data_IF_909924059066
#
_entry.id   IF_909924059066
#
_cell.length_a   1.000
_cell.length_b   1.000
_cell.length_c   1.000
_cell.angle_alpha   90.00
_cell.angle_beta   90.00
_cell.angle_gamma   90.00
#
_symmetry.space_group_name_H-M   'P 1'
#
loop_
_entity.id
_entity.type
_entity.pdbx_description
1 polymer ?
#
# COMPACT_ATOMS: atom_id res chain seq x y z
N UNK A 1 9.22 -6.14 -16.92
CA UNK A 1 9.34 -7.26 -18.08
C UNK A 1 10.45 -8.35 -16.37
N UNK A 2 11.64 -7.65 -15.92
CA UNK A 2 12.12 -8.16 -15.10
C UNK A 2 11.85 -8.39 -13.27
N UNK A 3 11.07 -7.19 -13.15
CA UNK A 3 10.14 -7.21 -12.02
C UNK A 3 9.37 -8.17 -11.86
N UNK A 4 8.23 -8.61 -13.19
CA UNK A 4 7.17 -9.69 -13.39
C UNK A 4 7.92 -10.90 -13.25
N UNK A 5 9.37 -11.45 -13.81
CA UNK A 5 9.97 -13.09 -13.67
C UNK A 5 10.23 -12.67 -12.34
N UNK A 6 11.36 -11.45 -11.90
CA UNK A 6 12.10 -11.93 -10.70
C UNK A 6 10.63 -12.38 -9.38
N UNK A 7 9.88 -11.22 -9.44
CA UNK A 7 8.31 -11.73 -8.54
C UNK A 7 8.34 -12.92 -8.30
N UNK A 8 7.63 -13.68 -9.91
CA UNK A 8 7.32 -14.75 -9.69
C UNK A 8 8.55 -16.19 -9.27
N UNK A 9 9.86 -15.75 -9.67
CA UNK A 9 10.94 -16.19 -9.36
C UNK A 9 11.14 -17.00 -8.03
N UNK A 10 10.84 -15.45 -7.57
CA UNK A 10 11.03 -15.48 -5.73
C UNK A 10 9.74 -16.23 -5.02
N UNK A 11 8.55 -15.73 -5.78
CA UNK A 11 7.79 -16.45 -5.49
C UNK A 11 7.54 -18.03 -5.43
N UNK A 12 8.08 -18.46 -6.58
CA UNK A 12 8.49 -19.94 -6.64
C UNK A 12 9.42 -20.43 -5.46
N UNK A 13 10.39 -20.05 -5.19
CA UNK A 13 11.49 -20.12 -4.25
C UNK A 13 11.02 -20.11 -2.83
N UNK A 14 10.02 -18.89 -2.47
CA UNK A 14 9.19 -18.57 -1.50
C UNK A 14 8.23 -19.99 -0.80
N UNK A 15 7.40 -20.86 -2.05
CA UNK A 15 6.95 -21.48 -1.99
C UNK A 15 7.54 -23.05 -1.47
N UNK A 16 8.77 -23.16 -2.25
CA UNK A 16 9.44 -24.27 -2.21
C UNK A 16 10.74 -24.13 -1.36
N UNK A 17 10.76 -23.34 -0.23
CA UNK A 17 11.57 -22.89 1.18
C UNK A 17 11.82 -24.27 1.98
N UNK A 18 13.00 -24.84 1.95
CA UNK A 18 12.78 -26.08 2.94
C UNK A 18 13.30 -25.53 4.55
N UNK A 19 13.93 -24.06 4.49
CA UNK A 19 14.12 -23.21 5.45
C UNK A 19 13.64 -21.95 6.11
N UNK A 20 13.44 -21.59 7.14
CA UNK A 20 13.32 -20.27 7.16
C UNK A 20 13.93 -18.97 6.80
N UNK A 21 15.37 -19.42 6.49
CA UNK A 21 16.28 -18.49 5.71
C UNK A 21 16.15 -18.16 4.64
N UNK A 22 15.71 -19.46 4.10
CA UNK A 22 15.21 -19.62 2.54
C UNK A 22 14.11 -19.02 2.34
N UNK A 23 13.09 -18.95 3.02
CA UNK A 23 11.98 -18.45 2.69
C UNK A 23 12.43 -16.94 3.64
N UNK A 24 13.03 -16.21 3.85
CA UNK A 24 13.41 -15.24 4.55
C UNK A 24 13.49 -14.38 3.05
N UNK A 25 15.02 -14.97 2.87
CA UNK A 25 15.69 -14.66 1.49
C UNK A 25 14.74 -14.54 0.02
N UNK A 26 13.72 -15.77 -0.12
CA UNK A 26 12.88 -15.24 -1.27
C UNK A 26 11.76 -14.32 -1.27
N UNK A 27 11.38 -13.57 0.20
CA UNK A 27 10.85 -12.69 0.87
C UNK A 27 11.17 -10.85 0.30
N UNK A 28 12.79 -11.01 0.13
CA UNK A 28 13.34 -9.91 0.17
C UNK A 28 13.68 -9.96 -1.11
N UNK A 29 13.69 -11.23 -1.65
CA UNK A 29 13.65 -11.15 -3.46
C UNK A 29 12.73 -10.70 -3.92
N UNK A 30 11.38 -11.10 -3.60
CA UNK A 30 10.41 -11.38 -3.45
C UNK A 30 9.34 -9.17 -3.50
N UNK A 31 10.22 -8.86 -2.55
CA UNK A 31 10.19 -7.45 -2.07
C UNK A 31 10.74 -6.25 -3.30
N UNK A 32 12.29 -7.21 -3.69
CA UNK A 32 13.05 -6.13 -4.42
C UNK A 32 12.11 -5.73 -5.88
N UNK A 33 11.59 -7.22 -6.44
CA UNK A 33 11.12 -7.11 -7.72
C UNK A 33 9.59 -6.71 -7.47
N UNK A 34 9.27 -6.89 -6.71
CA UNK A 34 7.35 -6.13 -6.40
C UNK A 34 7.81 -4.90 -6.38
N UNK A 35 8.77 -3.99 -6.04
CA UNK A 35 9.22 -2.64 -5.88
C UNK A 35 9.19 -1.70 -7.21
N UNK A 36 9.72 -2.72 -8.51
CA UNK A 36 9.66 -2.68 -9.66
C UNK A 36 7.93 -2.36 -10.49
N UNK A 37 6.96 -2.89 -9.90
CA UNK A 37 6.03 -3.65 -10.53
C UNK A 37 4.82 -2.08 -10.49
N UNK A 38 4.82 -1.59 -9.54
CA UNK A 38 3.71 -0.33 -9.11
C UNK A 38 4.47 0.56 -9.99
N UNK A 39 5.37 1.05 -9.60
CA UNK A 39 5.90 2.17 -10.72
C UNK A 39 5.68 2.23 -12.22
N UNK A 40 6.21 0.86 -12.17
CA UNK A 40 6.16 0.52 -14.14
C UNK A 40 4.61 0.43 -14.41
N UNK A 41 3.89 -0.17 -13.98
CA UNK A 41 2.49 -0.16 -14.15
C UNK A 41 1.52 1.22 -14.14
N UNK A 42 1.98 1.72 -13.18
CA UNK A 42 1.61 3.89 -12.88
C UNK A 42 2.33 4.46 -14.28
N UNK A 43 3.18 4.49 -14.80
CA UNK A 43 4.05 4.83 -15.71
C UNK A 43 3.43 4.15 -16.79
N UNK A 44 3.09 2.73 -17.17
CA UNK A 44 2.46 2.32 -18.76
C UNK A 44 1.08 3.03 -18.64
N UNK A 45 -0.09 3.14 -17.73
CA UNK A 45 -1.04 3.85 -17.59
C UNK A 45 -0.92 5.17 -17.86
N UNK A 46 0.02 5.74 -18.01
CA UNK A 46 0.39 7.49 -17.85
C UNK A 46 0.72 7.53 -19.82
N UNK A 47 1.21 6.78 -19.79
CA UNK A 47 1.87 6.69 -21.52
C UNK A 47 1.47 6.37 -22.65
N UNK A 48 0.50 4.93 -21.89
CA UNK A 48 -0.42 4.53 -22.95
C UNK A 48 -1.81 5.21 -23.01
N UNK A 49 -2.27 6.04 -21.89
CA UNK A 49 -3.53 6.48 -22.21
C UNK A 49 -3.20 8.22 -22.20
N UNK A 50 -3.43 8.62 -23.19
CA UNK A 50 -3.49 10.07 -23.36
C UNK A 50 -4.41 10.99 -23.14
N UNK A 51 -5.30 10.91 -23.73
CA UNK A 51 -6.86 11.50 -23.46
C UNK A 51 -7.05 11.55 -21.51
N UNK A 52 -7.65 12.75 -21.40
CA UNK A 52 -7.87 12.79 -19.92
C UNK A 52 -9.07 11.94 -19.57
N UNK A 53 -10.36 11.53 -20.28
CA UNK A 53 -11.33 10.80 -19.95
C UNK A 53 -10.28 9.58 -20.07
N UNK A 54 -10.07 8.93 -20.54
CA UNK A 54 -9.79 7.50 -20.98
C UNK A 54 -8.68 7.28 -19.82
N UNK A 55 -7.48 8.44 -19.54
CA UNK A 55 -6.61 7.97 -18.54
C UNK A 55 -7.62 8.09 -16.92
N UNK A 56 -8.80 8.62 -16.76
CA UNK A 56 -9.41 8.74 -15.81
C UNK A 56 -9.53 7.58 -15.41
N UNK A 57 -10.15 7.04 -15.95
CA UNK A 57 -11.47 5.52 -16.66
C UNK A 57 -9.72 4.64 -15.93
N UNK A 58 -8.61 4.61 -16.83
CA UNK A 58 -7.71 3.60 -16.73
C UNK A 58 -7.08 3.42 -15.38
N UNK A 59 -6.85 4.69 -14.75
CA UNK A 59 -6.78 5.01 -13.43
C UNK A 59 -7.70 4.32 -12.13
N UNK A 60 -9.00 4.91 -12.56
CA UNK A 60 -10.12 4.51 -11.85
C UNK A 60 -10.59 2.66 -11.75
N UNK A 61 -10.04 1.77 -12.92
CA UNK A 61 -9.89 0.42 -13.08
C UNK A 61 -9.12 0.02 -12.44
N UNK A 62 -7.71 0.51 -12.55
CA UNK A 62 -6.49 0.44 -11.42
C UNK A 62 -6.85 0.22 -9.91
N UNK A 63 -7.30 1.49 -9.67
CA UNK A 63 -7.84 1.37 -7.79
C UNK A 63 -8.63 0.23 -7.38
N UNK A 64 -10.05 0.21 -8.34
CA UNK A 64 -10.80 -0.77 -8.30
C UNK A 64 -10.44 -2.07 -7.82
N UNK A 65 -9.31 -2.40 -9.06
CA UNK A 65 -8.54 -3.58 -8.71
C UNK A 65 -7.59 -3.85 -7.74
N UNK A 66 -7.35 -2.66 -7.07
CA UNK A 66 -6.43 -2.46 -6.18
C UNK A 66 -7.12 -3.10 -4.80
N UNK A 67 -8.61 -2.60 -4.48
CA UNK A 67 -8.89 -2.61 -3.69
C UNK A 67 -9.96 -4.23 -3.81
N UNK A 68 -10.04 -4.76 -4.60
CA UNK A 68 -10.83 -6.06 -4.53
C UNK A 68 -9.58 -7.13 -4.75
N UNK A 69 -8.33 -7.05 -5.39
CA UNK A 69 -7.22 -7.74 -4.97
C UNK A 69 -7.01 -7.30 -3.27
N UNK A 70 -7.42 -6.79 -2.47
CA UNK A 70 -7.41 -7.00 -0.67
C UNK A 70 -8.22 -7.93 -0.90
N UNK A 71 -9.28 -8.09 -1.20
CA UNK A 71 -10.38 -8.44 -0.61
C UNK A 71 -10.31 -10.09 -1.47
N UNK A 72 -10.12 -10.29 -2.63
CA UNK A 72 -9.72 -11.69 -3.15
C UNK A 72 -8.28 -12.46 -2.59
N UNK A 73 -7.35 -11.44 -2.49
CA UNK A 73 -6.01 -11.79 -1.81
C UNK A 73 -6.29 -12.72 -0.04
N UNK A 74 -7.20 -11.76 0.44
CA UNK A 74 -7.44 -12.31 1.35
C UNK A 74 -8.11 -13.69 1.45
N UNK A 75 -9.05 -13.92 0.87
CA UNK A 75 -9.88 -14.94 0.69
C UNK A 75 -9.33 -16.28 0.27
N UNK A 76 -8.62 -15.84 -0.87
CA UNK A 76 -7.27 -17.08 -1.59
C UNK A 76 -6.63 -17.53 -0.95
N UNK A 77 -5.67 -16.50 0.45
CA UNK A 77 -5.44 -16.77 1.34
C UNK A 77 -5.52 -17.58 2.07
N UNK A 78 -6.59 -17.43 2.73
CA UNK A 78 -7.33 -18.40 3.27
C UNK A 78 -7.54 -19.63 3.25
N UNK A 79 -8.02 -19.61 1.88
CA UNK A 79 -8.59 -21.09 1.40
C UNK A 79 -7.49 -21.94 0.98
N UNK A 80 -6.20 -21.53 0.53
CA UNK A 80 -5.01 -21.68 0.34
C UNK A 80 -4.57 -22.23 1.01
N UNK A 81 -4.51 -21.55 2.24
CA UNK A 81 -3.51 -22.15 3.67
C UNK A 81 -5.09 -23.96 4.73
N UNK A 82 -5.84 -23.29 3.95
CA UNK A 82 -6.68 -24.55 4.74
C UNK A 82 -6.57 -25.17 4.43
N UNK A 83 -6.88 -25.72 3.07
CA UNK A 83 -7.24 -26.90 1.87
C UNK A 83 -6.14 -26.68 0.98
N UNK A 84 -5.48 -26.25 1.29
CA UNK A 84 -3.77 -26.99 0.84
C UNK A 84 -2.78 -26.92 1.64
N UNK A 85 -1.91 -25.67 1.83
CA UNK A 85 -0.82 -25.18 2.50
C UNK A 85 -0.37 -23.97 2.74
N UNK A 86 0.19 -23.19 3.84
CA UNK A 86 0.79 -21.63 3.19
C UNK A 86 1.30 -21.31 2.23
N UNK A 87 2.38 -22.77 1.42
CA UNK A 87 2.69 -21.90 -0.05
C UNK A 87 2.31 -22.19 -1.00
N UNK A 88 1.04 -22.62 -0.85
CA UNK A 88 0.01 -21.84 -2.44
C UNK A 88 -0.02 -20.42 -2.25
N UNK A 89 0.13 -19.94 -1.08
CA UNK A 89 -0.43 -18.36 -1.24
C UNK A 89 0.83 -18.26 -1.76
N UNK A 90 2.13 -18.22 -1.94
CA UNK A 90 3.28 -17.58 -2.90
C UNK A 90 3.21 -18.35 -3.93
N UNK A 91 2.78 -19.55 -4.35
CA UNK A 91 2.64 -19.92 -5.71
C UNK A 91 1.63 -19.35 -6.53
N UNK A 92 0.47 -18.77 -6.01
CA UNK A 92 -0.76 -18.15 -6.36
C UNK A 92 -0.15 -17.11 -7.17
N UNK A 93 1.26 -16.04 -6.63
CA UNK A 93 1.57 -15.12 -7.08
C UNK A 93 2.09 -15.26 -8.83
N UNK A 94 2.43 -16.57 -9.11
CA UNK A 94 3.05 -17.25 -10.10
C UNK A 94 1.37 -17.30 -11.30
N UNK A 95 0.78 -17.71 -10.72
CA UNK A 95 -0.69 -17.85 -11.64
C UNK A 95 -0.95 -16.64 -11.84
N UNK A 96 -0.01 -15.13 -11.69
CA UNK A 96 -0.73 -13.90 -11.85
C UNK A 96 0.73 -13.30 -12.53
N UNK A 97 1.65 -13.58 -12.17
CA UNK A 97 2.59 -12.76 -12.76
C UNK A 97 2.87 -13.42 -14.05
N UNK A 98 3.12 -14.96 -14.38
CA UNK A 98 3.06 -16.06 -15.41
C UNK A 98 2.40 -14.84 -16.66
N UNK A 99 0.97 -15.11 -16.69
CA UNK A 99 -0.20 -13.94 -17.47
C UNK A 99 0.42 -13.13 -17.87
N UNK A 100 0.87 -12.38 -16.88
CA UNK A 100 0.89 -10.71 -17.12
C UNK A 100 2.27 -10.42 -18.13
N UNK A 101 3.38 -11.50 -17.69
CA UNK A 101 4.28 -11.56 -17.85
C UNK A 101 4.70 -11.68 -19.39
N UNK A 102 3.43 -12.97 -20.03
CA UNK A 102 3.55 -13.11 -21.20
C UNK A 102 2.75 -12.16 -21.92
N UNK A 103 1.46 -11.36 -21.42
CA UNK A 103 1.04 -10.33 -21.85
C UNK A 103 1.65 -9.11 -21.81
N UNK A 104 2.93 -8.84 -21.27
CA UNK A 104 3.75 -7.46 -21.30
C UNK A 104 5.00 -7.83 -22.52
N UNK A 105 5.14 -9.68 -23.03
CA UNK A 105 6.00 -10.03 -23.52
C UNK A 105 5.39 -9.50 -25.56
N UNK A 106 3.91 -9.84 -25.13
CA UNK A 106 3.41 -9.78 -26.51
C UNK A 106 2.82 -8.40 -26.66
N UNK A 107 2.37 -7.81 -25.80
CA UNK A 107 1.87 -6.34 -26.58
C UNK A 107 2.35 -5.34 -26.04
N UNK A 108 3.47 -5.66 -25.26
CA UNK A 108 4.53 -4.12 -25.17
C UNK A 108 5.34 -3.69 -26.57
N UNK A 109 5.39 -2.66 -26.88
CA UNK A 109 6.42 -2.46 -27.68
C UNK A 109 7.77 -2.10 -27.12
N UNK A 110 9.24 -2.10 -28.03
CA UNK A 110 9.90 -2.41 -27.55
C UNK A 110 9.92 -0.75 -26.62
N UNK A 111 10.66 -0.36 -25.55
CA UNK A 111 10.47 1.30 -25.34
C UNK A 111 11.66 1.65 -26.17
N UNK A 112 11.82 3.14 -26.99
CA UNK A 112 12.40 3.63 -27.72
C UNK A 112 13.07 4.48 -26.47
N UNK A 113 14.63 4.25 -25.62
CA UNK A 113 14.95 4.87 -24.91
C UNK A 113 15.79 6.25 -25.23
N UNK A 114 14.94 6.82 -25.23
CA UNK A 114 15.72 8.52 -25.81
C UNK A 114 16.38 9.20 -24.77
N UNK A 115 16.26 9.07 -23.29
CA UNK A 115 17.38 9.42 -22.12
C UNK A 115 17.73 8.42 -21.05
N UNK A 116 18.92 8.16 -20.96
CA UNK A 116 18.82 7.48 -19.58
C UNK A 116 18.57 8.15 -18.34
N UNK A 117 17.82 7.77 -17.20
CA UNK A 117 17.32 8.94 -16.07
C UNK A 117 18.80 8.55 -15.00
N UNK A 118 19.01 9.77 -14.53
CA UNK A 118 19.94 9.97 -13.57
C UNK A 118 19.44 9.43 -12.27
N UNK A 119 19.34 8.03 -11.75
CA UNK A 119 19.32 7.65 -10.11
C UNK A 119 20.21 8.25 -9.19
N UNK A 120 19.74 8.23 -8.58
CA UNK A 120 19.87 8.90 -6.48
C UNK A 120 20.31 7.58 -6.16
N UNK A 121 21.26 7.16 -6.28
CA UNK A 121 22.21 5.22 -5.97
C UNK A 121 22.30 5.72 -4.93
N UNK A 122 23.29 6.85 -4.30
CA UNK A 122 22.99 6.95 -2.43
C UNK A 122 22.23 7.35 -1.79
N UNK A 123 21.17 7.81 -2.13
CA UNK A 123 19.30 8.17 -2.03
C UNK A 123 18.87 6.59 -1.85
N UNK A 124 19.12 6.15 -2.49
CA UNK A 124 18.52 4.51 -2.78
C UNK A 124 19.34 3.67 -1.85
N UNK A 125 19.84 3.66 -1.25
CA UNK A 125 21.19 2.76 -0.71
C UNK A 125 20.51 2.98 0.95
N UNK A 126 20.70 4.54 1.10
CA UNK A 126 20.48 5.41 2.57
C UNK A 126 19.17 5.45 2.51
N UNK A 127 18.08 5.45 2.22
CA UNK A 127 16.55 5.20 2.13
C UNK A 127 16.05 3.41 2.95
N UNK A 128 17.05 2.57 2.03
CA UNK A 128 16.86 1.51 1.86
C UNK A 128 17.26 0.87 3.37
N UNK A 129 18.35 1.47 3.56
CA UNK A 129 19.20 0.85 5.01
C UNK A 129 18.27 1.41 6.09
N UNK A 130 17.49 2.98 5.99
CA UNK A 130 17.13 3.12 7.18
C UNK A 130 16.19 2.43 7.61
N UNK A 131 14.89 2.19 6.22
CA UNK A 131 13.84 1.09 6.92
C UNK A 131 14.08 0.00 6.76
N UNK A 132 15.33 -0.56 6.61
CA UNK A 132 15.62 -1.48 6.90
C UNK A 132 16.24 -1.94 8.57
N UNK A 133 16.80 -0.55 8.95
CA UNK A 133 16.76 -0.75 10.25
C UNK A 133 16.37 -0.60 11.33
N UNK A 134 14.87 0.15 10.66
CA UNK A 134 13.71 0.48 11.37
C UNK A 134 12.99 -0.72 11.68
N UNK A 135 12.78 -1.94 10.53
CA UNK A 135 11.93 -2.48 10.55
C UNK A 135 12.77 -3.93 11.17
N UNK A 136 13.72 -4.05 11.35
CA UNK A 136 14.77 -4.95 12.14
C UNK A 136 14.61 -4.52 13.90
N UNK A 137 14.63 -3.41 13.63
CA UNK A 137 14.08 -2.90 15.34
C UNK A 137 13.08 -3.24 15.97
N UNK A 138 12.29 -2.77 15.46
CA UNK A 138 10.16 -3.75 15.45
C UNK A 138 10.55 -5.30 15.74
N UNK A 139 11.16 -5.82 14.51
CA UNK A 139 10.76 -7.50 14.64
C UNK A 139 11.84 -8.08 15.78
N UNK A 140 12.90 -7.30 16.24
CA UNK A 140 13.95 -7.87 17.26
C UNK A 140 13.39 -8.13 18.83
N UNK A 141 12.54 -6.20 19.31
CA UNK A 141 11.23 -6.11 19.93
C UNK A 141 10.78 -7.22 20.17
N UNK A 142 10.04 -8.17 19.22
CA UNK A 142 8.39 -8.93 19.50
C UNK A 142 9.55 -10.34 20.08
N UNK A 143 10.68 -10.54 19.84
CA UNK A 143 11.62 -11.53 20.56
C UNK A 143 12.45 -11.48 21.82
N UNK A 144 12.74 -9.70 21.83
CA UNK A 144 13.39 -9.60 23.12
C UNK A 144 12.34 -8.62 23.78
N UNK A 145 12.68 -7.13 23.97
CA UNK A 145 12.23 -6.15 25.03
C UNK A 145 12.37 -4.89 23.98
N UNK A 146 11.73 -4.12 24.72
CA UNK A 146 11.86 -2.86 23.94
C UNK A 146 12.99 -1.54 24.66
N UNK A 147 13.71 -2.44 25.46
CA UNK A 147 14.82 -1.54 26.31
C UNK A 147 16.13 -2.41 25.72
N UNK A 148 16.04 -3.73 25.03
CA UNK A 148 16.70 -4.16 23.79
C UNK A 148 17.74 -3.51 23.63
N UNK A 149 18.99 -3.43 23.86
CA UNK A 149 20.11 -2.53 22.71
C UNK A 149 20.72 -2.74 21.63
N UNK A 150 19.77 -4.16 21.31
CA UNK A 150 20.10 -4.40 19.47
C UNK A 150 18.81 -3.35 19.09
N UNK A 151 17.71 -4.01 19.74
CA UNK A 151 16.28 -2.92 18.70
C UNK A 151 16.30 -1.77 18.87
N UNK A 152 16.77 -1.22 20.11
CA UNK A 152 17.10 0.23 20.43
C UNK A 152 18.09 0.87 19.08
N UNK A 153 19.26 0.07 19.37
CA UNK A 153 20.31 0.80 18.24
C UNK A 153 20.11 0.86 16.82
N UNK A 154 19.42 -0.35 17.09
CA UNK A 154 19.14 -0.46 14.94
C UNK A 154 17.49 0.24 14.60
N UNK A 155 16.69 0.98 15.63
CA UNK A 155 15.49 1.91 15.27
C UNK A 155 16.55 2.96 15.41
N UNK A 156 17.22 3.73 16.15
CA UNK A 156 18.23 4.72 16.11
C UNK A 156 19.17 4.74 15.22
N UNK A 157 19.67 4.27 14.47
CA UNK A 157 20.18 4.10 13.63
C UNK A 157 19.61 4.60 12.17
N UNK A 158 18.60 3.78 12.14
CA UNK A 158 17.32 3.75 11.54
C UNK A 158 16.74 5.13 11.09
N UNK A 159 16.61 5.93 12.00
CA UNK A 159 16.24 7.18 12.19
C UNK A 159 17.05 7.95 12.01
N UNK A 160 19.14 8.02 12.52
CA UNK A 160 19.81 8.83 11.81
C UNK A 160 19.71 8.84 10.52
N UNK A 161 19.71 7.62 9.53
CA UNK A 161 19.86 7.45 8.49
C UNK A 161 18.51 8.00 7.88
N UNK A 162 17.10 8.10 8.16
CA UNK A 162 16.10 8.56 7.49
C UNK A 162 16.73 10.62 7.67
N UNK A 163 17.18 11.39 8.68
CA UNK A 163 17.59 12.21 8.74
C UNK A 163 18.62 12.59 7.43
N UNK A 164 19.92 11.66 7.54
CA UNK A 164 20.48 11.94 6.94
C UNK A 164 20.08 11.39 4.98
N UNK A 165 19.31 10.64 5.06
CA UNK A 165 18.74 10.93 3.97
C UNK A 165 17.96 12.18 3.40
N UNK A 166 17.06 12.46 4.31
CA UNK A 166 16.48 13.83 4.02
C UNK A 166 17.47 15.07 3.77
N UNK A 167 18.57 15.17 4.45
CA UNK A 167 19.75 16.30 4.20
C UNK A 167 20.44 16.07 3.15
N UNK A 168 20.67 14.61 2.24
CA UNK A 168 21.00 14.19 1.24
C UNK A 168 20.27 14.57 -0.05
N UNK A 169 19.00 14.68 0.31
CA UNK A 169 18.06 14.89 -0.56
C UNK A 169 17.79 16.39 -0.91
N UNK A 170 18.55 17.27 0.03
CA UNK A 170 18.34 18.43 -0.03
C UNK A 170 19.41 19.47 -0.91
N UNK A 171 20.61 18.21 -1.37
CA UNK A 171 21.68 18.13 -1.80
C UNK A 171 21.91 17.33 -3.18
N UNK A 172 21.52 16.69 -3.37
CA UNK A 172 21.46 16.07 -4.65
C UNK A 172 21.10 17.04 -6.02
N UNK A 173 21.31 17.29 -7.00
CA UNK A 173 20.92 17.54 -8.54
C UNK A 173 19.21 16.68 -8.79
N UNK A 174 19.46 15.53 -8.51
CA UNK A 174 18.42 14.59 -9.43
C UNK A 174 17.84 13.84 -7.96
N UNK A 175 17.06 14.35 -6.65
CA UNK A 175 16.86 13.98 -5.57
C UNK A 175 15.38 12.78 -5.83
N UNK A 176 15.49 11.42 -5.08
CA UNK A 176 14.26 10.40 -5.56
C UNK A 176 12.87 11.18 -5.02
N UNK A 177 13.34 11.92 -3.57
CA UNK A 177 12.20 13.01 -3.14
C UNK A 177 12.31 14.30 -3.03
N UNK A 178 12.14 14.72 -4.19
CA UNK A 178 12.23 16.82 -3.86
C UNK A 178 11.41 17.20 -2.83
N UNK A 179 12.00 17.37 -1.84
CA UNK A 179 11.82 17.89 -0.71
C UNK A 179 10.73 19.26 -0.59
N UNK A 180 10.64 19.62 -1.95
CA UNK A 180 9.63 21.15 -2.13
C UNK A 180 8.16 20.29 -2.03
N UNK A 181 8.10 19.05 -2.53
CA UNK A 181 6.89 18.12 -3.36
C UNK A 181 6.06 18.00 -1.08
N UNK A 182 6.82 17.71 -0.62
CA UNK A 182 6.75 16.82 0.79
C UNK A 182 6.36 18.60 1.91
N UNK A 183 7.04 19.68 1.75
CA UNK A 183 6.62 20.53 2.21
C UNK A 183 5.56 21.72 1.72
N UNK A 184 5.23 21.27 0.28
CA UNK A 184 3.89 22.07 -0.19
C UNK A 184 2.68 21.23 0.37
N UNK A 185 1.93 22.65 1.46
CA UNK A 185 0.76 22.31 1.80
C UNK A 185 0.17 20.81 1.49
N UNK A 186 -0.35 21.35 0.71
CA UNK A 186 -1.40 20.13 -0.50
C UNK A 186 -0.92 18.59 -0.60
N UNK A 187 0.60 18.58 -1.17
CA UNK A 187 1.16 17.02 -1.12
C UNK A 187 1.42 16.64 -0.18
N UNK A 188 2.03 17.09 0.53
CA UNK A 188 2.66 16.67 1.86
C UNK A 188 1.45 16.21 2.88
N UNK A 189 0.49 17.05 2.76
CA UNK A 189 -1.07 16.61 3.51
C UNK A 189 -1.73 15.74 3.17
N UNK A 190 -1.52 15.34 1.76
CA UNK A 190 -1.96 14.07 1.19
C UNK A 190 -0.99 12.55 1.58
N UNK A 191 -0.03 12.94 1.48
CA UNK A 191 1.35 11.95 1.59
C UNK A 191 1.46 11.44 3.16
N UNK A 192 0.89 12.29 4.24
CA UNK A 192 0.92 12.13 5.23
C UNK A 192 -0.63 11.67 5.61
N UNK A 193 -1.72 12.05 5.17
CA UNK A 193 -2.72 11.19 5.09
C UNK A 193 -2.64 9.92 4.58
N UNK A 194 -1.70 9.29 3.70
CA UNK A 194 -1.66 8.12 3.20
C UNK A 194 -1.22 7.06 3.41
N UNK A 195 0.19 7.62 4.51
CA UNK A 195 0.91 7.11 5.38
C UNK A 195 0.19 6.82 7.16
N UNK A 196 -0.61 7.94 7.32
CA UNK A 196 -1.50 7.90 8.71
C UNK A 196 -2.22 6.49 8.55
N UNK A 197 -3.14 7.01 6.98
CA UNK A 197 -4.07 5.29 7.12
C UNK A 197 -3.46 4.23 6.61
N UNK A 198 -2.14 3.70 6.08
CA UNK A 198 -1.67 2.48 5.99
C UNK A 198 -1.45 1.98 7.00
N UNK A 199 -0.74 2.58 8.01
CA UNK A 199 -0.12 2.57 9.27
C UNK A 199 -1.47 1.61 9.82
N UNK A 200 -2.85 2.48 10.09
CA UNK A 200 -3.90 2.38 10.93
C UNK A 200 -4.33 0.90 9.97
N UNK A 201 -4.91 1.09 8.75
CA UNK A 201 -4.73 -0.49 8.06
C UNK A 201 -4.10 -1.86 8.42
N UNK A 202 -2.88 -1.86 7.90
CA UNK A 202 -1.93 -2.28 8.38
C UNK A 202 -1.96 -3.07 10.16
N UNK A 203 -2.04 -2.01 10.78
CA UNK A 203 -2.57 -2.29 12.25
C UNK A 203 -3.78 -3.04 12.57
N UNK A 204 -4.78 -2.78 11.59
CA UNK A 204 -6.23 -3.67 12.17
C UNK A 204 -5.85 -4.64 11.45
N UNK A 205 -5.77 -4.68 10.45
CA UNK A 205 -5.81 -6.25 9.91
C UNK A 205 -4.97 -7.20 9.99
N UNK A 206 -3.16 -7.20 11.31
CA UNK A 206 -2.69 -7.65 11.96
C UNK A 206 -3.27 -7.90 12.95
N UNK A 207 -3.91 -7.21 14.38
CA UNK A 207 -4.46 -7.12 15.29
C UNK A 207 -5.73 -8.10 14.90
N UNK A 208 -6.63 -7.74 14.41
CA UNK A 208 -7.87 -8.39 14.09
C UNK A 208 -7.76 -10.11 13.77
N UNK A 209 -6.58 -10.50 12.80
CA UNK A 209 -6.39 -11.30 12.53
C UNK A 209 -5.84 -11.90 13.88
N UNK A 210 -5.10 -11.97 14.24
CA UNK A 210 -4.82 -12.59 15.61
C UNK A 210 -5.70 -12.73 16.76
N UNK A 211 -6.65 -11.49 16.67
CA UNK A 211 -7.90 -11.87 17.55
C UNK A 211 -9.14 -12.49 16.97
N UNK A 212 -8.87 -12.83 15.92
CA UNK A 212 -10.00 -13.92 15.14
C UNK A 212 -9.25 -15.14 15.38
N UNK A 213 -7.90 -15.44 15.18
CA UNK A 213 -7.50 -16.59 15.61
C UNK A 213 -7.39 -17.64 16.80
N UNK A 214 -6.79 -16.46 17.58
CA UNK A 214 -6.35 -16.82 19.02
C UNK A 214 -7.67 -16.57 20.12
N UNK A 215 -8.41 -15.51 20.13
CA UNK A 215 -9.73 -15.54 20.96
C UNK A 215 -10.78 -16.40 20.37
N UNK A 216 -11.19 -16.05 19.02
CA UNK A 216 -12.58 -16.59 18.18
C UNK A 216 -12.46 -18.18 17.56
N UNK A 217 -11.17 -18.31 17.77
CA UNK A 217 -10.89 -19.76 17.54
C UNK A 217 -11.52 -19.79 15.63
N UNK A 218 -11.14 -18.78 14.91
CA UNK A 218 -11.56 -18.91 13.49
C UNK A 218 -10.40 -19.44 12.51
N UNK A 219 -11.04 -20.48 11.77
CA UNK A 219 -10.57 -20.66 10.73
C UNK A 219 -9.62 -20.00 9.63
N UNK A 220 -8.70 -19.89 9.17
CA UNK A 220 -8.01 -18.98 8.24
C UNK A 220 -9.20 -18.53 6.90
N UNK A 221 -10.18 -19.08 6.90
CA UNK A 221 -11.39 -18.96 5.46
C UNK A 221 -12.20 -18.48 6.50
N UNK A 222 -12.65 -18.33 7.27
CA UNK A 222 -13.40 -17.79 8.46
C UNK A 222 -12.79 -16.47 8.95
N UNK A 223 -11.96 -16.48 8.90
CA UNK A 223 -11.13 -14.83 9.06
C UNK A 223 -11.01 -14.38 8.36
N UNK A 224 -10.87 -14.75 6.98
CA UNK A 224 -10.91 -13.59 5.20
C UNK A 224 -12.01 -13.66 5.24
N UNK A 225 -13.36 -13.98 5.66
CA UNK A 225 -14.86 -13.98 5.64
C UNK A 225 -14.76 -12.84 6.51
N UNK A 226 -14.58 -12.46 7.40
CA UNK A 226 -14.64 -11.72 8.70
C UNK A 226 -14.06 -10.46 8.14
N UNK A 227 -13.22 -10.46 7.10
CA UNK A 227 -13.23 -8.50 6.78
C UNK A 227 -13.81 -8.59 5.38
N UNK A 228 -15.18 -9.14 5.15
CA UNK A 228 -15.33 -8.57 3.72
C UNK A 228 -16.40 -7.25 4.44
N UNK A 229 -16.90 -7.66 5.48
CA UNK A 229 -18.28 -6.26 5.54
C UNK A 229 -16.99 -5.14 6.06
N UNK A 230 -15.95 -5.22 6.11
CA UNK A 230 -15.11 -4.09 6.10
C UNK A 230 -14.54 -3.87 4.50
N UNK A 231 -13.97 -4.81 3.94
CA UNK A 231 -13.72 -4.22 2.22
C UNK A 231 -15.09 -3.57 1.39
N UNK A 232 -15.93 -4.31 1.75
CA UNK A 232 -17.22 -3.63 1.40
C UNK A 232 -17.74 -2.31 1.37
N UNK A 233 -17.07 -1.91 2.90
CA UNK A 233 -17.61 -0.14 3.46
C UNK A 233 -16.31 0.23 2.70
N UNK A 234 -14.98 0.03 2.48
CA UNK A 234 -14.06 0.48 1.95
C UNK A 234 -14.48 1.01 0.17
N UNK A 235 -15.50 -0.02 -0.52
CA UNK A 235 -15.33 -0.02 -1.92
C UNK A 235 -16.51 1.29 -2.01
N UNK A 236 -17.46 0.52 -1.13
CA UNK A 236 -19.18 1.22 -1.43
C UNK A 236 -18.57 3.19 -0.70
N UNK A 237 -18.06 3.46 0.33
CA UNK A 237 -17.42 4.41 0.89
C UNK A 237 -16.69 5.72 -0.24
N UNK A 238 -15.36 4.08 -0.83
CA UNK A 238 -14.75 4.99 -2.37
C UNK A 238 -15.27 5.49 -3.25
N UNK A 239 -16.65 5.23 -3.76
CA UNK A 239 -17.31 5.02 -4.67
C UNK A 239 -18.28 5.97 -4.73
N UNK A 240 -18.88 6.76 -2.96
CA UNK A 240 -19.74 7.45 -3.15
C UNK A 240 -19.00 8.49 -2.69
N UNK A 241 -18.03 8.70 -1.97
CA UNK A 241 -17.08 9.98 -1.87
C UNK A 241 -16.50 10.43 -3.48
N UNK A 242 -16.27 9.31 -4.43
CA UNK A 242 -15.70 10.00 -5.40
C UNK A 242 -16.76 10.85 -6.22
N UNK A 243 -17.92 9.99 -6.26
CA UNK A 243 -18.89 10.42 -7.42
C UNK A 243 -19.66 11.82 -6.80
N UNK A 244 -20.22 11.30 -5.60
CA UNK A 244 -21.76 12.12 -4.93
C UNK A 244 -20.88 13.66 -3.91
N UNK A 245 -20.05 13.32 -3.22
CA UNK A 245 -19.73 13.86 -2.12
C UNK A 245 -18.08 14.74 -2.36
N UNK A 246 -17.10 14.43 -3.09
CA UNK A 246 -16.36 15.19 -3.18
C UNK A 246 -16.15 16.02 -4.28
N UNK A 247 -16.76 15.97 -5.32
CA UNK A 247 -17.32 17.04 -6.08
C UNK A 247 -18.03 18.29 -5.61
N UNK A 248 -18.99 18.16 -4.37
CA UNK A 248 -19.68 18.95 -3.59
C UNK A 248 -18.73 19.98 -2.35
N UNK A 249 -18.23 19.47 -1.86
CA UNK A 249 -17.56 19.38 -0.55
C UNK A 249 -15.96 19.77 -0.53
N UNK A 250 -15.51 19.44 -1.71
CA UNK A 250 -14.16 19.04 -1.76
C UNK A 250 -13.61 18.46 -0.81
N UNK A 251 -12.11 18.35 -1.18
CA UNK A 251 -11.05 17.41 -0.32
C UNK A 251 -10.77 17.62 1.17
N UNK A 252 -10.74 18.90 1.35
CA UNK A 252 -10.39 18.97 3.18
C UNK A 252 -11.76 18.59 3.95
N UNK A 253 -12.80 18.41 3.53
CA UNK A 253 -13.71 18.18 4.45
C UNK A 253 -14.54 16.66 4.29
N UNK A 254 -13.82 16.06 2.89
CA UNK A 254 -13.77 14.60 2.68
C UNK A 254 -12.64 13.92 3.62
N UNK A 255 -11.32 14.45 3.73
CA UNK A 255 -10.53 14.13 3.96
C UNK A 255 -10.55 13.60 5.69
N UNK A 256 -10.57 15.33 6.11
CA UNK A 256 -11.09 15.16 7.81
C UNK A 256 -12.19 14.47 8.38
N UNK A 257 -13.82 14.32 7.83
CA UNK A 257 -14.69 13.58 8.10
C UNK A 257 -14.79 11.99 8.08
N UNK A 258 -13.41 11.93 6.66
CA UNK A 258 -13.27 10.51 6.78
C UNK A 258 -12.38 9.78 7.91
N UNK A 259 -11.49 10.86 8.21
CA UNK A 259 -10.07 9.81 9.28
C UNK A 259 -11.36 10.41 10.85
N UNK A 260 -12.23 11.11 11.20
CA UNK A 260 -13.19 11.16 12.28
C UNK A 260 -13.62 9.51 12.55
N UNK A 261 -14.33 9.44 10.94
CA UNK A 261 -15.29 8.20 10.92
C UNK A 261 -14.21 6.74 11.39
N UNK A 262 -12.99 6.60 10.43
CA UNK A 262 -11.69 5.74 10.98
C UNK A 262 -11.91 5.88 12.56
N UNK A 263 -11.24 7.22 13.09
CA UNK A 263 -11.24 7.61 14.55
C UNK A 263 -12.40 6.51 15.38
N UNK A 264 -13.96 6.73 14.96
CA UNK A 264 -14.07 6.60 15.94
C UNK A 264 -14.67 4.69 15.32
N UNK A 265 -14.62 4.05 14.16
CA UNK A 265 -14.67 2.64 14.18
C UNK A 265 -13.01 1.66 15.10
N UNK A 266 -11.98 2.54 14.79
CA UNK A 266 -10.62 2.35 15.37
C UNK A 266 -11.21 2.52 17.68
N UNK A 267 -12.06 3.47 17.83
CA UNK A 267 -12.75 3.44 19.00
C UNK A 267 -13.28 2.39 19.63
N UNK A 268 -14.31 2.17 18.80
CA UNK A 268 -14.73 1.12 18.84
C UNK A 268 -14.75 -0.54 19.12
N UNK A 269 -13.27 -0.40 18.44
CA UNK A 269 -12.25 -1.98 18.35
C UNK A 269 -11.26 -1.90 19.74
N UNK A 270 -11.47 -0.67 20.35
CA UNK A 270 -10.44 -0.36 21.80
C UNK A 270 -11.24 -1.91 22.54
N UNK A 271 -12.73 -1.22 22.34
CA UNK A 271 -13.33 -2.11 23.59
C UNK A 271 -13.51 -3.62 23.12
N UNK A 272 -12.84 -4.33 22.41
CA UNK A 272 -13.02 -5.65 22.34
C UNK A 272 -12.41 -6.24 23.59
N UNK A 273 -13.21 -7.59 24.30
CA UNK A 273 -13.12 -8.05 25.42
C UNK A 273 -13.08 -9.88 24.59
N UNK A 274 -12.56 -10.60 25.81
CA UNK A 274 -12.28 -12.40 25.11
C UNK A 274 -13.22 -12.99 24.47
N UNK A 275 -14.86 -12.13 25.44
CA UNK A 275 -16.12 -12.99 24.96
C UNK A 275 -16.91 -11.88 24.23
N UNK A 276 -16.43 -10.71 23.23
CA UNK A 276 -16.68 -10.53 22.61
C UNK A 276 -17.82 -10.92 21.23
N UNK A 277 -18.50 -10.82 20.78
CA UNK A 277 -18.70 -11.60 19.89
C UNK A 277 -18.30 -10.41 18.43
N UNK A 278 -19.01 -11.37 17.63
CA UNK A 278 -18.68 -10.67 15.82
C UNK A 278 -19.72 -9.93 15.82
N UNK A 279 -20.29 -10.18 15.77
CA UNK A 279 -21.85 -9.22 14.96
C UNK A 279 -22.28 -7.62 15.88
N UNK A 280 -22.09 -8.01 16.94
CA UNK A 280 -22.21 -6.54 17.80
C UNK A 280 -21.10 -5.81 17.77
N UNK A 281 -19.78 -6.55 18.44
CA UNK A 281 -18.58 -5.63 18.91
C UNK A 281 -17.16 -5.67 17.78
N UNK A 282 -17.50 -6.44 16.97
CA UNK A 282 -16.13 -5.75 16.08
C UNK A 282 -17.13 -5.57 14.49
N UNK A 283 -17.58 -6.38 13.99
CA UNK A 283 -18.33 -5.38 12.85
C UNK A 283 -18.79 -4.09 12.57
N UNK A 284 -19.30 -4.02 13.27
CA UNK A 284 -19.59 -2.37 13.24
C UNK A 284 -18.28 -1.11 13.25
N UNK A 285 -17.42 -1.67 14.25
CA UNK A 285 -16.23 -0.65 14.26
C UNK A 285 -15.45 -1.33 12.83
N UNK A 286 -15.62 -2.43 12.01
CA UNK A 286 -14.58 -2.74 11.13
C UNK A 286 -15.52 -1.83 9.70
N UNK A 287 -16.32 -1.74 9.86
CA UNK A 287 -17.77 -1.35 8.45
C UNK A 287 -17.09 0.31 8.98
N UNK A 288 -17.27 1.01 10.10
CA UNK A 288 -16.62 2.62 10.10
C UNK A 288 -15.45 2.79 9.71
N UNK A 289 -14.55 1.37 10.07
CA UNK A 289 -13.17 2.03 9.64
C UNK A 289 -13.16 1.85 8.11
N UNK A 290 -14.28 0.73 7.52
CA UNK A 290 -13.86 0.91 6.36
C UNK A 290 -14.48 2.27 5.21
N UNK A 291 -15.65 2.62 5.93
CA UNK A 291 -16.08 3.82 5.67
C UNK A 291 -15.41 4.88 5.57
N UNK A 292 -14.32 5.18 6.28
CA UNK A 292 -13.23 6.07 6.82
C UNK A 292 -11.91 5.82 5.66
N UNK A 293 -11.39 4.96 5.57
CA UNK A 293 -10.58 4.43 4.75
C UNK A 293 -10.54 4.62 3.45
N UNK A 294 -12.01 4.27 2.68
CA UNK A 294 -12.62 4.24 1.54
C UNK A 294 -12.79 6.07 1.24
N UNK A 295 -12.88 6.86 1.98
CA UNK A 295 -12.78 8.37 1.91
C UNK A 295 -11.51 9.06 1.69
N UNK A 296 -10.46 8.66 2.44
CA UNK A 296 -9.04 8.84 2.51
C UNK A 296 -8.80 8.66 1.10
N UNK A 297 -8.74 7.33 0.58
CA UNK A 297 -8.16 6.52 -0.50
C UNK A 297 -8.17 7.30 -1.28
N UNK A 298 -9.31 7.81 -1.91
CA UNK A 298 -10.42 8.34 -2.84
C UNK A 298 -9.69 9.80 -3.21
N UNK A 299 -9.54 10.58 -1.89
CA UNK A 299 -9.26 11.86 -2.13
C UNK A 299 -7.79 12.29 -2.34
N UNK A 300 -7.01 10.92 -1.75
CA UNK A 300 -5.62 10.85 -1.79
C UNK A 300 -4.88 10.66 -3.17
N UNK A 301 -5.47 9.58 -3.47
CA UNK A 301 -5.51 9.96 -5.13
C UNK A 301 -6.20 10.27 -6.56
N UNK A 302 -7.29 11.31 -6.35
CA UNK A 302 -8.42 11.98 -6.94
C UNK A 302 -7.54 13.93 -6.72
N UNK A 303 -6.26 13.35 -5.20
CA UNK A 303 -6.02 14.89 -5.34
C UNK A 303 -5.42 15.65 -6.88
N UNK A 304 -6.13 16.29 -7.59
CA UNK A 304 -5.97 17.08 -9.08
C UNK A 304 -4.48 18.46 -8.79
N UNK A 305 -3.58 18.11 -9.63
CA UNK A 305 -2.74 19.28 -9.55
C UNK A 305 -4.17 20.67 -10.51
N UNK A 306 -4.69 20.99 -9.90
CA UNK A 306 -5.56 22.53 -10.51
C UNK A 306 -4.58 23.40 -10.41
N UNK A 307 -3.31 22.96 -10.86
CA UNK A 307 -2.55 23.98 -11.20
C UNK A 307 -1.94 24.20 -12.26
N UNK A 308 -2.77 24.01 -13.59
CA UNK A 308 -2.07 23.41 -14.74
C UNK A 308 -3.19 24.13 -15.64
N UNK A 309 -4.32 24.21 -15.51
CA UNK A 309 -5.75 25.12 -15.98
C UNK A 309 -5.58 26.65 -15.75
N UNK A 310 -5.05 27.27 -14.76
CA UNK A 310 -4.77 28.52 -14.37
C UNK A 310 -3.88 29.32 -15.68
N UNK A 311 -2.64 28.68 -16.00
CA UNK A 311 -2.01 29.23 -17.20
C UNK A 311 -1.94 29.25 -18.72
N UNK A 312 -3.42 28.17 -18.78
CA UNK A 312 -3.68 28.52 -20.15
C UNK A 312 -4.95 29.72 -20.62
N UNK A 313 -5.20 30.25 -19.43
CA UNK A 313 -6.09 31.37 -19.55
C UNK A 313 -5.71 32.82 -19.04
N UNK A 314 -3.93 32.76 -18.92
CA UNK A 314 -3.66 34.33 -19.13
C UNK A 314 -2.76 34.68 -20.62
N UNK A 315 -3.03 34.14 -21.76
CA UNK A 315 -2.67 35.11 -22.61
C UNK A 315 -3.74 36.28 -23.08
N UNK A 316 -2.59 37.21 -22.49
CA UNK A 316 -3.50 38.64 -23.46
C UNK A 316 -3.70 38.81 -25.02
N UNK A 317 -5.02 39.02 -25.57
CA UNK A 317 -5.25 38.91 -26.97
C UNK A 317 -4.24 40.41 -27.45
N UNK A 318 -3.65 40.34 -27.76
CA UNK A 318 -3.83 41.79 -28.96
C UNK A 318 -3.33 41.05 -30.04
#
# INVERSE_FOLDING_TARGET
MIGLAGFGAASILGGSASSFEIFVAARVAQGLFAALLAPAALSLLSVTFTEPSERAKAFGIFSALGGAGGAIGLLLGGMLTEWASWRWVMYVNVAFAAPALIGALLLLAKPVITKKPKLDIPGIVVVSAALFAIVYGFAHVESTSWTDPVALGSMIVGAVLLVVFVWLQSKVAHPLLPLRLVLDRTRGGSLAAVFVIGMGMFSIFLFLTYYFAASLGYSPIKTGLAFLPMVAAVVVSSTTMSLLVLPKVGPKIVVSASFLVAAAGMALLTRLELDSTYAAHIMPGMILLGLGLGGVMTTAFQGRPQACTAMTRASPRR
#
